data_IF_626203624871
#
_entry.id   IF_626203624871
#
_cell.length_a   1.000
_cell.length_b   1.000
_cell.length_c   1.000
_cell.angle_alpha   90.00
_cell.angle_beta   90.00
_cell.angle_gamma   90.00
#
_symmetry.space_group_name_H-M   'P 1'
#
loop_
_entity.id
_entity.type
_entity.pdbx_description
1 polymer ?
#
# COMPACT_ATOMS: atom_id res chain seq x y z
N UNK A 1 17.52 -70.82 -23.79
CA UNK A 1 17.20 -70.69 -22.94
C UNK A 1 16.24 -69.26 -22.61
N UNK A 2 15.34 -69.65 -21.47
CA UNK A 2 14.73 -69.97 -20.60
C UNK A 2 15.65 -69.12 -19.65
N UNK A 3 15.32 -68.12 -18.77
CA UNK A 3 14.14 -67.97 -17.70
C UNK A 3 13.19 -66.98 -17.85
N UNK A 4 11.80 -66.97 -17.78
CA UNK A 4 10.75 -66.56 -16.67
C UNK A 4 11.43 -65.69 -15.28
N UNK A 5 10.59 -64.92 -14.67
CA UNK A 5 8.98 -64.66 -14.42
C UNK A 5 8.42 -63.03 -13.78
N UNK A 6 7.22 -62.67 -14.72
CA UNK A 6 6.50 -62.22 -13.90
C UNK A 6 6.48 -61.73 -11.96
N UNK A 7 5.96 -60.81 -11.52
CA UNK A 7 5.74 -59.93 -10.99
C UNK A 7 4.55 -58.69 -11.17
N UNK A 8 3.48 -58.78 -10.93
CA UNK A 8 2.52 -57.58 -11.06
C UNK A 8 2.55 -57.19 -9.81
N UNK A 9 2.35 -55.98 -9.19
CA UNK A 9 2.10 -55.76 -8.17
C UNK A 9 1.22 -54.12 -8.34
N UNK A 10 -0.38 -54.17 -8.55
CA UNK A 10 -1.36 -53.31 -8.24
C UNK A 10 -0.49 -52.22 -6.89
N UNK A 11 -0.85 -51.00 -7.35
CA UNK A 11 -0.51 -49.88 -6.35
C UNK A 11 -0.80 -48.93 -6.76
N UNK A 12 -2.33 -48.48 -7.47
CA UNK A 12 -2.78 -47.19 -8.22
C UNK A 12 -2.56 -46.18 -6.96
N UNK A 13 -2.31 -45.44 -7.12
CA UNK A 13 -2.08 -44.01 -6.25
C UNK A 13 -3.19 -43.17 -6.97
N UNK A 14 -4.38 -43.52 -6.66
CA UNK A 14 -4.95 -41.92 -6.95
C UNK A 14 -4.62 -41.27 -6.22
N UNK A 15 -3.95 -40.00 -6.46
CA UNK A 15 -3.81 -38.75 -5.81
C UNK A 15 -4.72 -37.60 -6.51
N UNK A 16 -6.01 -37.96 -5.88
CA UNK A 16 -7.49 -37.03 -6.27
C UNK A 16 -6.20 -35.44 -6.02
N UNK A 17 -6.98 -34.90 -7.59
CA UNK A 17 -6.28 -33.61 -7.23
C UNK A 17 -7.70 -32.73 -5.94
N UNK A 18 -6.97 -32.62 -4.76
CA UNK A 18 -7.87 -31.94 -3.77
C UNK A 18 -8.00 -30.51 -3.97
N UNK A 19 -8.87 -29.91 -5.49
CA UNK A 19 -9.24 -28.77 -5.87
C UNK A 19 -9.60 -28.16 -4.59
N UNK A 20 -9.33 -27.53 -3.64
CA UNK A 20 -9.69 -26.40 -2.27
C UNK A 20 -10.07 -25.46 -3.33
N UNK A 21 -11.55 -25.32 -3.83
CA UNK A 21 -12.52 -24.33 -3.90
C UNK A 21 -12.55 -23.54 -2.13
N UNK A 22 -11.68 -22.73 -2.41
CA UNK A 22 -12.12 -21.60 -0.82
C UNK A 22 -12.87 -20.11 -2.06
N UNK A 23 -14.01 -20.73 -1.60
CA UNK A 23 -15.21 -19.65 -1.49
C UNK A 23 -14.45 -18.09 -1.64
N UNK A 24 -14.19 -17.64 -2.98
CA UNK A 24 -14.44 -16.09 -3.04
C UNK A 24 -15.78 -15.79 -2.69
N UNK A 25 -15.96 -14.88 -1.33
CA UNK A 25 -16.65 -13.38 -0.83
C UNK A 25 -16.56 -12.76 0.70
N UNK A 26 -16.23 -12.42 0.54
CA UNK A 26 -16.39 -11.10 1.66
C UNK A 26 -15.62 -9.85 0.45
N UNK A 27 -15.83 -9.62 0.04
CA UNK A 27 -15.68 -8.29 -1.06
C UNK A 27 -15.40 -6.94 0.11
N UNK A 28 -14.41 -6.84 0.24
CA UNK A 28 -14.10 -5.45 0.40
C UNK A 28 -13.14 -5.00 -1.01
N UNK A 29 -13.93 -4.84 -1.78
CA UNK A 29 -13.42 -4.27 -2.76
C UNK A 29 -12.87 -2.31 -2.02
N UNK A 30 -12.12 -2.35 -2.46
CA UNK A 30 -11.99 -0.78 -2.00
C UNK A 30 -13.21 0.11 -2.36
N UNK A 31 -13.68 0.75 -1.25
CA UNK A 31 -15.02 1.48 -1.42
C UNK A 31 -14.60 2.75 -2.39
N UNK A 32 -14.23 2.71 -3.84
CA UNK A 32 -14.29 3.63 -4.45
C UNK A 32 -15.63 4.87 -4.07
N UNK A 33 -15.72 5.30 -3.11
CA UNK A 33 -17.03 6.59 -3.00
C UNK A 33 -16.31 7.24 -3.93
N UNK A 34 -16.66 8.07 -4.97
CA UNK A 34 -17.16 8.93 -5.97
C UNK A 34 -17.34 10.00 -5.05
N UNK A 35 -15.57 10.59 -4.00
CA UNK A 35 -15.94 11.85 -3.57
C UNK A 35 -15.82 13.12 -4.78
N UNK A 36 -16.81 13.84 -4.72
CA UNK A 36 -16.51 15.40 -5.84
C UNK A 36 -14.80 15.70 -5.74
N UNK A 37 -14.35 15.84 -6.34
CA UNK A 37 -13.13 16.26 -6.63
C UNK A 37 -12.44 17.35 -5.91
N UNK A 38 -13.49 18.41 -5.67
CA UNK A 38 -13.76 19.26 -4.56
C UNK A 38 -13.88 19.06 -2.94
N UNK A 39 -13.89 18.05 -2.35
CA UNK A 39 -13.98 18.01 -0.93
C UNK A 39 -12.74 17.10 -0.18
N UNK A 40 -11.74 16.61 -1.01
CA UNK A 40 -10.57 16.08 -0.30
C UNK A 40 -9.38 16.55 -1.19
N UNK A 41 -9.10 17.44 -0.46
CA UNK A 41 -7.85 18.61 -0.88
C UNK A 41 -7.15 18.20 0.33
N UNK A 42 -5.93 18.16 0.12
CA UNK A 42 -4.37 17.72 0.86
C UNK A 42 -4.07 19.41 1.06
N UNK A 43 -4.55 19.73 2.12
CA UNK A 43 -4.01 21.04 2.75
C UNK A 43 -2.93 21.26 3.68
N UNK A 44 -2.11 22.07 3.22
CA UNK A 44 -1.09 22.63 4.25
C UNK A 44 -0.92 23.52 4.52
N UNK A 45 -0.95 23.42 6.38
CA UNK A 45 -0.91 24.53 7.11
C UNK A 45 -0.13 25.32 6.64
N UNK A 46 -0.80 26.89 7.31
CA UNK A 46 0.21 27.80 7.00
C UNK A 46 1.70 28.27 7.69
N UNK A 47 2.10 26.93 8.72
CA UNK A 47 3.35 26.62 8.87
C UNK A 47 3.13 24.93 9.37
N UNK A 48 4.37 24.63 9.18
CA UNK A 48 4.67 23.00 9.42
C UNK A 48 6.28 23.15 9.74
N UNK A 49 6.37 22.21 10.80
CA UNK A 49 7.44 21.61 11.75
C UNK A 49 8.67 21.51 11.03
N UNK A 50 10.01 22.07 11.25
CA UNK A 50 11.12 21.59 10.27
C UNK A 50 11.46 19.94 11.00
N UNK A 51 11.30 19.17 9.66
CA UNK A 51 11.70 17.51 10.17
C UNK A 51 13.33 17.51 9.92
N UNK A 52 14.12 17.26 11.37
CA UNK A 52 15.27 17.12 11.22
C UNK A 52 15.37 15.39 11.69
N UNK A 53 16.58 14.87 10.65
CA UNK A 53 16.56 13.53 10.37
C UNK A 53 16.62 12.46 12.04
N UNK A 54 17.00 13.45 13.19
CA UNK A 54 17.48 12.90 14.17
C UNK A 54 15.65 12.66 14.75
N UNK A 55 15.35 13.85 14.64
CA UNK A 55 14.19 13.26 15.13
C UNK A 55 12.96 12.40 14.57
N UNK A 56 12.78 12.30 13.45
CA UNK A 56 12.18 11.21 12.73
C UNK A 56 12.62 10.28 12.29
N UNK A 57 13.79 9.88 12.91
CA UNK A 57 14.69 8.54 12.78
C UNK A 57 13.62 7.11 12.19
N UNK A 58 13.04 7.44 13.27
CA UNK A 58 11.90 6.01 13.44
C UNK A 58 10.96 5.98 12.64
N UNK A 59 10.59 7.13 11.89
CA UNK A 59 9.62 6.60 10.74
C UNK A 59 10.28 6.32 9.40
N UNK A 60 11.66 6.10 9.46
CA UNK A 60 12.05 5.81 8.41
C UNK A 60 11.99 4.04 8.13
N UNK A 61 11.16 3.77 7.03
CA UNK A 61 10.84 1.98 6.82
C UNK A 61 10.32 2.32 5.71
N UNK A 62 9.68 0.86 5.52
CA UNK A 62 8.32 0.46 4.98
C UNK A 62 7.37 -0.58 5.74
N UNK A 63 6.73 0.42 4.87
CA UNK A 63 5.15 0.26 5.42
C UNK A 63 4.21 -0.68 4.35
N UNK A 64 3.71 -2.05 4.81
CA UNK A 64 2.78 -2.45 3.83
C UNK A 64 1.62 -2.10 3.97
N UNK A 65 0.80 -1.72 2.66
CA UNK A 65 -0.43 -0.68 2.71
C UNK A 65 -1.46 -2.19 2.61
N UNK A 66 -2.63 -2.21 2.84
CA UNK A 66 -4.23 -2.43 2.90
C UNK A 66 -4.32 -3.19 1.05
N UNK A 67 -3.96 -2.07 0.26
CA UNK A 67 -4.55 -2.43 -1.15
C UNK A 67 -3.07 -3.08 -1.93
N UNK A 68 -2.31 -3.77 -0.86
CA UNK A 68 -0.65 -4.92 -1.28
C UNK A 68 0.37 -3.97 -2.06
N UNK A 69 0.36 -2.50 -1.94
CA UNK A 69 1.44 -1.50 -1.89
C UNK A 69 2.08 -1.13 -0.98
N UNK A 70 3.21 -0.68 -0.99
CA UNK A 70 4.03 -0.41 0.10
C UNK A 70 4.83 1.21 0.00
N UNK A 71 4.13 1.11 0.83
CA UNK A 71 4.83 2.72 1.34
C UNK A 71 6.61 2.62 1.93
N UNK A 72 7.08 3.12 1.40
CA UNK A 72 8.49 3.63 1.53
C UNK A 72 8.51 5.16 2.42
N UNK A 73 9.05 5.52 3.47
CA UNK A 73 9.55 6.67 4.13
C UNK A 73 11.11 6.83 4.04
N UNK A 74 11.90 7.52 3.75
CA UNK A 74 13.26 7.87 3.93
C UNK A 74 13.76 9.04 4.04
N UNK A 75 14.79 9.62 4.95
CA UNK A 75 15.74 10.43 4.39
C UNK A 75 16.89 11.32 3.99
N UNK A 76 16.86 11.83 3.52
CA UNK A 76 17.75 12.44 2.24
C UNK A 76 18.47 13.97 2.99
N UNK A 77 19.60 13.58 3.26
CA UNK A 77 19.83 15.11 3.97
C UNK A 77 18.97 15.44 4.87
N UNK A 78 18.50 17.19 5.11
CA UNK A 78 17.76 17.62 5.98
C UNK A 78 16.27 17.04 5.67
N UNK A 79 15.81 16.67 4.45
CA UNK A 79 14.42 16.59 4.16
C UNK A 79 13.81 15.29 3.83
N UNK A 80 12.55 14.39 4.22
CA UNK A 80 11.87 13.57 3.90
C UNK A 80 11.21 13.19 2.63
N UNK A 81 11.20 11.98 2.50
CA UNK A 81 10.64 11.91 1.13
C UNK A 81 9.77 10.40 1.20
N UNK A 82 8.50 10.09 0.60
CA UNK A 82 7.62 9.04 0.93
C UNK A 82 7.43 8.79 -0.58
N UNK A 83 7.36 7.42 -1.01
CA UNK A 83 7.11 7.05 -1.89
C UNK A 83 6.23 5.89 -1.73
N UNK A 84 4.55 5.78 -2.63
CA UNK A 84 4.27 4.45 -2.78
C UNK A 84 4.24 3.93 -3.89
N UNK A 85 4.99 3.26 -3.70
CA UNK A 85 5.65 1.55 -4.94
C UNK A 85 6.65 2.38 -5.83
N UNK A 86 6.61 2.61 -6.74
CA UNK A 86 7.56 3.02 -7.91
C UNK A 86 7.10 4.21 -7.81
N UNK A 87 6.24 4.91 -7.43
CA UNK A 87 5.92 6.13 -7.71
C UNK A 87 7.14 7.29 -7.72
N UNK A 88 6.58 8.74 -8.05
CA UNK A 88 7.39 9.57 -7.71
C UNK A 88 7.70 10.10 -6.11
N UNK A 89 8.75 10.67 -5.70
CA UNK A 89 9.12 10.87 -4.45
C UNK A 89 8.53 12.19 -4.33
N UNK A 90 7.16 11.98 -3.10
CA UNK A 90 6.45 13.18 -1.96
C UNK A 90 7.80 13.73 -1.04
N UNK A 91 8.30 14.90 -1.42
CA UNK A 91 8.82 15.54 0.17
C UNK A 91 7.41 16.00 1.37
N UNK A 92 8.13 14.96 1.61
CA UNK A 92 7.17 15.63 3.32
C UNK A 92 7.53 16.63 4.57
N UNK A 93 6.68 17.03 4.84
CA UNK A 93 6.84 17.90 6.22
C UNK A 93 5.75 17.43 7.23
N UNK A 94 6.28 17.62 8.49
CA UNK A 94 5.39 16.99 9.81
C UNK A 94 4.35 18.29 10.07
N UNK A 95 2.64 18.01 10.18
CA UNK A 95 2.03 19.16 10.23
C UNK A 95 1.86 18.81 11.56
N UNK A 96 1.65 17.49 12.13
CA UNK A 96 1.53 17.16 13.92
C UNK A 96 1.84 16.03 13.89
N UNK A 97 2.07 16.12 15.37
CA UNK A 97 2.39 14.47 15.98
C UNK A 97 1.85 13.28 15.24
N UNK A 98 2.65 12.56 14.18
CA UNK A 98 2.28 11.13 13.66
C UNK A 98 1.39 11.60 12.33
N UNK A 99 1.28 12.41 12.21
CA UNK A 99 0.60 13.36 10.82
C UNK A 99 1.69 14.24 9.61
N UNK A 100 1.91 13.91 8.43
CA UNK A 100 2.73 14.53 7.13
C UNK A 100 1.76 14.77 6.25
N UNK A 101 2.26 15.55 5.90
CA UNK A 101 2.07 16.17 4.05
C UNK A 101 2.81 16.09 3.63
N UNK A 102 2.83 15.53 2.29
CA UNK A 102 3.67 16.30 1.27
C UNK A 102 3.28 17.69 0.68
N UNK A 103 4.28 18.30 0.29
CA UNK A 103 4.32 19.75 -0.24
C UNK A 103 3.85 19.75 -1.39
N UNK A 104 3.35 18.80 -2.03
CA UNK A 104 2.70 19.18 -3.32
C UNK A 104 1.45 18.73 -3.26
N UNK A 105 0.72 18.41 -2.08
CA UNK A 105 -0.39 18.10 -1.87
C UNK A 105 -1.24 16.69 -2.42
N UNK A 106 -0.42 15.88 -2.67
CA UNK A 106 -0.69 14.60 -3.31
C UNK A 106 -0.73 13.55 -2.35
N UNK A 107 -0.02 13.23 -1.07
CA UNK A 107 -0.04 12.92 -0.31
C UNK A 107 -0.04 12.85 1.54
N UNK A 108 -1.15 12.25 2.03
CA UNK A 108 -0.84 12.95 3.65
C UNK A 108 -0.66 11.37 4.17
N UNK A 109 0.07 10.89 4.78
CA UNK A 109 0.28 10.26 6.29
C UNK A 109 -0.12 10.17 7.42
N UNK A 110 -0.52 9.54 8.13
CA UNK A 110 -1.03 9.58 9.62
C UNK A 110 -0.67 7.92 10.21
N UNK A 111 0.55 8.27 11.29
CA UNK A 111 0.90 7.30 11.56
C UNK A 111 1.25 7.16 13.30
N UNK A 112 1.15 6.05 13.66
CA UNK A 112 1.28 6.08 15.26
C UNK A 112 2.35 5.02 15.14
N UNK A 113 3.59 5.23 15.50
CA UNK A 113 4.49 4.21 15.84
C UNK A 113 4.52 3.64 17.18
N UNK A 114 3.91 3.64 17.80
CA UNK A 114 3.65 3.36 19.51
C UNK A 114 2.52 2.64 19.31
N UNK A 115 1.57 2.47 18.30
CA UNK A 115 0.42 1.46 18.35
C UNK A 115 0.79 0.15 19.04
N UNK A 116 0.46 -0.45 19.71
CA UNK A 116 0.27 -2.16 20.41
C UNK A 116 0.20 -2.82 18.75
N UNK A 117 0.87 -3.98 18.65
CA UNK A 117 1.75 -4.75 17.59
C UNK A 117 1.86 -4.43 16.57
N UNK A 118 2.58 -3.49 16.79
CA UNK A 118 3.51 -2.79 15.70
C UNK A 118 2.57 -1.11 15.12
N UNK A 119 3.42 -0.89 14.18
CA UNK A 119 3.14 0.90 13.29
C UNK A 119 1.61 0.80 12.95
N UNK A 120 1.07 1.29 13.00
CA UNK A 120 -0.65 1.69 12.47
C UNK A 120 -0.81 2.95 11.99
N UNK A 121 -1.54 3.11 10.66
CA UNK A 121 -1.29 4.59 10.40
C UNK A 121 -2.58 4.07 8.73
N UNK A 122 -2.91 5.39 8.23
CA UNK A 122 -3.49 5.55 7.23
C UNK A 122 -2.42 6.33 5.92
N UNK A 123 -3.00 6.43 4.70
CA UNK A 123 -2.55 7.15 3.69
C UNK A 123 -3.34 7.54 3.12
N UNK A 124 -3.82 9.15 2.92
CA UNK A 124 -4.64 9.92 1.98
C UNK A 124 -3.50 10.23 0.30
N UNK A 125 -4.23 10.00 -0.78
CA UNK A 125 -3.32 10.11 -1.60
C UNK A 125 -3.80 10.31 -2.88
N UNK A 126 -3.85 11.46 -3.73
CA UNK A 126 -4.41 11.84 -4.99
C UNK A 126 -3.85 11.25 -6.14
N UNK A 127 -4.93 10.43 -6.52
CA UNK A 127 -4.69 9.68 -8.24
C UNK A 127 -4.67 10.48 -9.48
N UNK A 128 -4.03 10.83 -9.69
CA UNK A 128 -4.63 11.76 -10.91
C UNK A 128 -5.17 11.04 -11.87
N UNK A 129 -6.00 11.43 -12.81
CA UNK A 129 -6.91 10.90 -13.76
C UNK A 129 -6.01 10.29 -15.40
N UNK A 130 -6.47 9.30 -15.70
CA UNK A 130 -5.46 8.72 -16.60
C UNK A 130 -6.64 8.05 -17.61
N UNK A 131 -6.25 8.28 -19.14
CA UNK A 131 -6.32 7.72 -20.03
C UNK A 131 -6.18 6.00 -19.98
N UNK A 132 -7.11 5.36 -19.96
CA UNK A 132 -6.47 4.18 -20.43
C UNK A 132 -6.47 3.57 -21.76
N UNK A 133 -6.24 2.37 -22.19
CA UNK A 133 -5.74 1.79 -24.02
C UNK A 133 -6.74 1.81 -24.59
N UNK A 134 -7.90 1.36 -24.11
CA UNK A 134 -9.23 1.28 -24.14
C UNK A 134 -10.22 2.75 -24.58
N UNK A 135 -9.71 3.88 -24.73
CA UNK A 135 -9.96 5.08 -24.73
C UNK A 135 -11.41 6.11 -23.51
N UNK A 136 -11.26 4.61 -22.61
CA UNK A 136 -11.75 4.99 -21.30
C UNK A 136 -11.62 6.16 -20.64
N UNK A 137 -11.48 6.65 -19.73
CA UNK A 137 -11.14 7.78 -18.93
C UNK A 137 -11.75 8.08 -17.62
N UNK A 138 -10.19 7.32 -16.96
CA UNK A 138 -10.74 7.32 -15.14
C UNK A 138 -10.22 8.54 -14.34
N UNK A 139 -11.83 9.49 -13.94
CA UNK A 139 -11.34 10.33 -13.24
C UNK A 139 -10.16 10.69 -11.73
N UNK A 140 -9.74 11.94 -11.81
CA UNK A 140 -8.81 12.07 -10.86
C UNK A 140 -9.73 11.57 -9.61
N UNK A 141 -9.25 10.81 -8.45
CA UNK A 141 -9.52 10.38 -7.30
C UNK A 141 -8.63 10.15 -5.56
N UNK A 142 -9.35 9.98 -4.82
CA UNK A 142 -9.00 10.37 -3.97
C UNK A 142 -8.45 8.84 -3.16
N UNK A 143 -7.77 8.29 -2.55
CA UNK A 143 -7.47 6.95 -2.08
C UNK A 143 -7.18 7.18 -0.72
N UNK A 144 -7.84 6.09 0.30
CA UNK A 144 -7.70 6.27 1.74
C UNK A 144 -7.36 4.91 1.82
N UNK A 145 -6.11 4.89 2.35
CA UNK A 145 -5.57 3.32 2.19
C UNK A 145 -4.72 2.78 3.54
N UNK A 146 -5.33 1.95 4.66
CA UNK A 146 -4.82 1.42 5.98
C UNK A 146 -3.08 0.88 5.37
N UNK A 147 -2.54 0.80 6.73
CA UNK A 147 -1.18 0.22 6.69
C UNK A 147 -1.73 -1.51 7.39
N UNK A 148 -0.84 -2.02 7.27
CA UNK A 148 -1.29 -3.72 7.87
C UNK A 148 -0.01 -4.02 8.71
#
# INVERSE_FOLDING_TARGET
MKTMCLAVVLGSLVFSPAVLAQQIDSGQEPVSVPVKANQLRIELPDSYYKMWPEDYRDLIGYYTLSNGQTLAIVGRGTNMFAYVDQDRPHKIVSTNRGTFVALDKQLKVELDLKAEGGPKGWITMVVPAQNLADGQVVPEQVLYIAMR
#
